data_IF_976900737005
#
_entry.id   IF_976900737005
#
_cell.length_a   1.000
_cell.length_b   1.000
_cell.length_c   1.000
_cell.angle_alpha   90.00
_cell.angle_beta   90.00
_cell.angle_gamma   90.00
#
_symmetry.space_group_name_H-M   'P 1'
#
loop_
_entity.id
_entity.type
_entity.pdbx_description
1 polymer ?
#
# COMPACT_ATOMS: atom_id res chain seq x y z
N UNK A 1 -7.68 -2.49 14.74
CA UNK A 1 -7.98 -1.51 13.18
C UNK A 1 -9.26 -0.92 13.29
N UNK A 2 -10.54 -1.39 13.15
CA UNK A 2 -11.47 -0.37 13.09
C UNK A 2 -11.80 0.58 13.64
N UNK A 3 -11.59 -0.08 15.11
CA UNK A 3 -12.05 0.99 16.63
C UNK A 3 -11.16 2.38 16.36
N UNK A 4 -10.50 2.24 15.29
CA UNK A 4 -9.06 3.38 15.15
C UNK A 4 -9.54 3.93 13.86
N UNK A 5 -9.94 3.56 13.12
CA UNK A 5 -10.39 3.98 12.00
C UNK A 5 -11.49 5.01 12.56
N UNK A 6 -12.81 4.70 13.02
CA UNK A 6 -13.66 5.35 13.72
C UNK A 6 -13.32 6.11 14.71
N UNK A 7 -12.02 6.54 15.23
CA UNK A 7 -11.64 7.61 16.16
C UNK A 7 -10.87 8.68 15.52
N UNK A 8 -10.45 8.33 14.32
CA UNK A 8 -9.71 9.47 13.20
C UNK A 8 -10.29 9.51 12.22
N UNK A 9 -11.27 9.94 11.74
CA UNK A 9 -12.19 9.68 10.58
C UNK A 9 -11.27 10.85 9.69
N UNK A 10 -10.31 11.82 9.89
CA UNK A 10 -9.89 12.58 9.15
C UNK A 10 -8.28 12.26 8.81
N UNK A 11 -8.08 11.06 9.29
CA UNK A 11 -7.07 9.99 8.73
C UNK A 11 -7.58 8.88 7.77
N UNK A 12 -6.79 9.05 6.50
CA UNK A 12 -7.16 7.87 5.67
C UNK A 12 -6.75 7.21 5.49
N UNK A 13 -6.92 5.48 5.76
CA UNK A 13 -6.60 4.54 5.34
C UNK A 13 -6.19 3.56 4.47
N UNK A 14 -4.95 3.29 3.76
CA UNK A 14 -4.68 2.53 2.62
C UNK A 14 -4.58 1.22 3.69
N UNK A 15 -5.52 -0.04 2.81
CA UNK A 15 -5.55 -1.10 3.92
C UNK A 15 -5.32 -2.72 2.65
N UNK A 16 -4.25 -3.04 2.61
CA UNK A 16 -3.84 -3.86 1.91
C UNK A 16 -4.24 -5.52 2.00
N UNK A 17 -4.95 -6.00 1.47
CA UNK A 17 -5.83 -7.04 1.96
C UNK A 17 -4.92 -8.26 0.82
N UNK A 18 -4.74 -9.24 1.72
CA UNK A 18 -3.70 -10.16 1.34
C UNK A 18 -4.14 -11.63 1.87
N UNK A 19 -4.89 -12.30 1.63
CA UNK A 19 -5.70 -13.76 2.06
C UNK A 19 -4.29 -14.74 1.72
N UNK A 20 -3.90 -14.84 0.72
CA UNK A 20 -2.77 -15.94 0.82
C UNK A 20 -1.92 -15.97 0.10
N UNK A 21 -0.85 -14.50 0.32
CA UNK A 21 -0.09 -14.23 -1.13
C UNK A 21 -0.60 -13.99 -1.83
N UNK A 22 -2.44 -13.20 -2.43
CA UNK A 22 -2.82 -13.08 -3.47
C UNK A 22 -4.32 -13.14 -2.89
N UNK A 23 -5.44 -13.29 -3.40
CA UNK A 23 -7.09 -13.44 -3.06
C UNK A 23 -7.54 -14.48 -2.75
N UNK A 24 -6.23 -15.45 -2.15
CA UNK A 24 -6.87 -16.86 -1.27
C UNK A 24 -7.88 -17.70 -2.41
N UNK A 25 -8.80 -18.35 -2.02
CA UNK A 25 -9.29 -19.60 -2.44
C UNK A 25 -10.78 -19.13 -3.57
N UNK A 26 -11.13 -19.28 -4.57
CA UNK A 26 -12.56 -19.46 -5.13
C UNK A 26 -13.25 -20.25 -4.95
N UNK A 27 -14.55 -19.58 -4.33
CA UNK A 27 -15.22 -18.54 -5.03
C UNK A 27 -15.36 -16.96 -4.48
N UNK A 28 -14.33 -17.48 -2.76
CA UNK A 28 -14.47 -16.41 -1.92
C UNK A 28 -13.35 -16.73 -1.13
N UNK A 29 -12.75 -15.54 -0.28
CA UNK A 29 -11.20 -15.43 0.20
C UNK A 29 -10.94 -16.29 1.60
N UNK A 30 -11.79 -17.03 2.25
CA UNK A 30 -12.48 -17.15 3.39
C UNK A 30 -12.98 -16.73 4.31
N UNK A 31 -13.34 -16.91 6.02
CA UNK A 31 -14.89 -16.46 6.01
C UNK A 31 -13.82 -15.40 6.84
N UNK A 32 -12.76 -15.16 7.31
CA UNK A 32 -12.59 -13.66 7.98
C UNK A 32 -12.72 -12.65 7.33
N UNK A 33 -12.06 -12.83 5.80
CA UNK A 33 -12.42 -11.72 4.62
C UNK A 33 -13.48 -11.36 4.20
N UNK A 34 -14.17 -12.22 4.11
CA UNK A 34 -15.74 -12.50 4.35
C UNK A 34 -16.60 -11.59 5.04
N UNK A 35 -16.03 -11.58 6.34
CA UNK A 35 -16.87 -11.01 7.38
C UNK A 35 -16.14 -9.10 7.84
N UNK A 36 -14.84 -8.97 7.37
CA UNK A 36 -14.03 -8.37 8.32
C UNK A 36 -13.72 -7.29 6.60
N UNK A 37 -13.68 -7.83 5.51
CA UNK A 37 -13.44 -6.50 4.32
C UNK A 37 -14.92 -5.90 3.97
N UNK A 38 -15.64 -6.02 4.00
CA UNK A 38 -17.31 -5.06 4.47
C UNK A 38 -17.27 -4.30 5.05
N UNK A 39 -16.67 -4.80 6.42
CA UNK A 39 -16.71 -4.14 7.98
C UNK A 39 -16.00 -2.79 7.46
N UNK A 40 -14.43 -3.24 7.07
CA UNK A 40 -13.37 -1.89 6.42
C UNK A 40 -14.01 -0.85 5.39
N UNK A 41 -14.63 -1.60 4.47
CA UNK A 41 -15.34 -0.72 3.15
C UNK A 41 -16.52 -0.05 4.32
N UNK A 42 -17.30 -0.26 4.97
CA UNK A 42 -18.24 0.43 5.86
C UNK A 42 -17.82 2.33 5.78
N UNK A 43 -16.22 2.11 5.89
CA UNK A 43 -15.79 3.23 6.63
C UNK A 43 -15.50 4.52 5.36
N UNK A 44 -15.61 5.54 5.03
CA UNK A 44 -15.72 6.31 3.93
C UNK A 44 -13.87 6.66 4.07
N UNK A 45 -13.03 6.80 5.04
CA UNK A 45 -11.81 6.93 4.92
C UNK A 45 -10.99 5.66 5.08
N UNK A 46 -11.63 4.65 4.56
CA UNK A 46 -10.82 3.24 4.09
C UNK A 46 -10.72 3.29 3.11
N UNK A 47 -9.40 2.76 2.17
CA UNK A 47 -9.28 2.41 0.67
C UNK A 47 -8.68 1.19 0.88
N UNK A 48 -9.48 0.09 0.43
CA UNK A 48 -8.53 -1.44 -0.14
C UNK A 48 -7.99 -1.43 -0.63
N UNK A 49 -6.86 -2.21 -1.34
CA UNK A 49 -6.29 -2.62 -2.02
C UNK A 49 -5.81 -4.04 -2.02
N UNK A 50 -6.37 -5.11 -3.71
CA UNK A 50 -5.54 -6.25 -3.14
C UNK A 50 -4.41 -6.54 -3.25
N UNK A 51 -3.49 -7.71 -2.79
CA UNK A 51 -2.23 -7.74 -3.26
C UNK A 51 -1.83 -8.92 -4.16
N UNK A 52 -1.10 -8.82 -5.02
CA UNK A 52 -0.75 -9.07 -5.91
C UNK A 52 0.71 -9.39 -6.15
N UNK A 53 1.40 -10.58 -5.92
CA UNK A 53 3.01 -10.53 -6.61
C UNK A 53 3.38 -10.95 -7.14
N UNK A 54 4.17 -10.35 -8.14
CA UNK A 54 4.81 -10.14 -9.56
C UNK A 54 6.16 -10.61 -9.66
N UNK A 55 6.68 -10.88 -9.06
CA UNK A 55 8.38 -11.17 -8.99
C UNK A 55 9.14 -10.75 -9.78
N UNK A 56 8.87 -9.88 -9.58
CA UNK A 56 10.31 -8.76 -10.67
C UNK A 56 9.77 -9.34 -12.21
N UNK A 57 8.40 -9.31 -12.42
CA UNK A 57 7.33 -9.30 -13.68
C UNK A 57 8.52 -10.55 -14.34
N UNK A 58 8.54 -11.80 -13.27
CA UNK A 58 8.86 -13.22 -14.25
C UNK A 58 7.74 -14.08 -13.55
N UNK A 59 6.60 -13.79 -12.76
CA UNK A 59 5.10 -14.41 -12.80
C UNK A 59 4.47 -14.31 -14.37
N UNK A 60 3.83 -14.99 -15.07
CA UNK A 60 3.34 -14.71 -16.37
C UNK A 60 2.54 -14.01 -16.40
N UNK A 61 2.08 -12.80 -17.18
CA UNK A 61 1.01 -11.49 -16.85
C UNK A 61 -0.08 -12.23 -16.81
N UNK A 62 -0.74 -13.35 -17.52
CA UNK A 62 -2.21 -13.86 -17.66
C UNK A 62 -2.09 -14.57 -16.10
N UNK A 63 -1.20 -14.79 -15.61
CA UNK A 63 -1.53 -15.67 -14.10
C UNK A 63 -1.74 -14.47 -12.95
N UNK A 64 -0.90 -13.65 -12.84
CA UNK A 64 -1.29 -12.22 -12.56
C UNK A 64 -2.81 -11.21 -13.02
N UNK A 65 -2.79 -11.05 -13.91
CA UNK A 65 -4.52 -11.06 -14.75
C UNK A 65 -5.50 -12.16 -13.86
N UNK A 66 -5.08 -13.30 -13.79
CA UNK A 66 -6.30 -14.37 -13.47
C UNK A 66 -6.66 -14.02 -11.47
N UNK A 67 -5.54 -13.91 -10.97
CA UNK A 67 -5.56 -13.51 -9.65
C UNK A 67 -6.11 -11.94 -8.97
N UNK A 68 -5.92 -10.83 -9.82
CA UNK A 68 -6.47 -9.42 -10.21
C UNK A 68 -8.13 -9.65 -10.61
N UNK A 69 -8.49 -10.55 -11.63
CA UNK A 69 -10.01 -11.31 -11.45
C UNK A 69 -10.67 -11.92 -10.48
N UNK A 70 -9.45 -12.14 -9.90
CA UNK A 70 -10.46 -12.88 -9.06
C UNK A 70 -10.68 -12.15 -7.21
N UNK A 71 -9.83 -11.27 -7.32
CA UNK A 71 -10.24 -10.16 -6.37
C UNK A 71 -11.60 -9.21 -6.85
N UNK A 72 -11.42 -9.35 -8.54
CA UNK A 72 -12.35 -8.37 -8.95
C UNK A 72 -13.71 -9.05 -9.05
N UNK A 73 -13.79 -10.42 -8.70
CA UNK A 73 -15.31 -11.46 -8.71
C UNK A 73 -15.83 -11.15 -7.36
N UNK A 74 -15.17 -10.78 -6.43
CA UNK A 74 -15.74 -10.88 -5.16
C UNK A 74 -16.72 -9.45 -5.74
N UNK A 75 -16.53 -8.81 -6.28
CA UNK A 75 -17.90 -7.79 -6.19
C UNK A 75 -19.40 -8.26 -7.09
N UNK A 76 -18.91 -9.65 -7.04
CA UNK A 76 -20.50 -9.69 -7.93
C UNK A 76 -21.36 -10.74 -6.81
N UNK A 77 -20.36 -11.10 -5.42
CA UNK A 77 -21.11 -11.67 -4.79
C UNK A 77 -22.18 -10.63 -3.91
N UNK A 78 -22.82 -10.70 -4.16
CA UNK A 78 -24.28 -9.42 -3.91
C UNK A 78 -24.87 -9.67 -2.58
N UNK A 79 -24.78 -10.93 -2.28
CA UNK A 79 -24.98 -11.79 -0.78
C UNK A 79 -24.03 -11.20 0.09
N UNK A 80 -23.58 -10.49 -0.23
CA UNK A 80 -21.98 -10.15 0.65
C UNK A 80 -21.89 -8.40 0.63
N UNK A 81 -22.84 -7.57 0.74
CA UNK A 81 -22.43 -6.21 0.64
C UNK A 81 -21.41 -5.63 1.02
N UNK A 82 -20.38 -4.79 -0.19
CA UNK A 82 -19.48 -4.54 0.75
C UNK A 82 -17.88 -5.44 0.74
N UNK A 83 -17.72 -6.23 0.17
CA UNK A 83 -17.29 -7.36 -0.53
C UNK A 83 -16.02 -7.03 -1.64
N UNK A 84 -15.73 -6.15 -1.58
CA UNK A 84 -14.91 -5.98 -2.78
C UNK A 84 -13.24 -5.36 -2.36
N UNK A 85 -12.37 -5.14 -3.34
CA UNK A 85 -11.14 -4.03 -3.13
C UNK A 85 -11.29 -3.05 -4.48
N UNK A 86 -10.63 -1.60 -4.05
CA UNK A 86 -10.35 -0.74 -4.88
C UNK A 86 -9.38 -0.36 -5.37
N UNK A 87 -8.92 -1.36 -5.55
CA UNK A 87 -7.91 -1.11 -6.04
C UNK A 87 -7.03 -2.30 -6.00
N UNK A 88 -5.64 -2.42 -6.67
CA UNK A 88 -4.14 -3.60 -6.17
C UNK A 88 -2.96 -2.60 -5.90
N UNK A 89 -2.17 -3.94 -4.82
CA UNK A 89 -1.14 -3.70 -4.29
C UNK A 89 -0.12 -4.45 -5.22
N UNK A 90 0.22 -4.52 -6.46
CA UNK A 90 1.33 -4.97 -6.93
C UNK A 90 2.89 -5.33 -5.98
N UNK A 91 3.03 -6.63 -5.17
CA UNK A 91 4.12 -6.00 -5.21
C UNK A 91 5.52 -6.98 -5.55
N UNK A 92 6.61 -7.11 -4.78
CA UNK A 92 7.90 -7.46 -6.11
C UNK A 92 8.19 -6.51 -7.15
N UNK A 93 7.64 -5.50 -7.83
CA UNK A 93 7.81 -4.59 -8.74
C UNK A 93 9.53 -4.77 -9.14
N UNK A 94 9.69 -4.58 -10.40
CA UNK A 94 11.34 -4.38 -10.55
C UNK A 94 11.94 -2.30 -10.54
N UNK A 95 12.89 -2.53 -9.74
CA UNK A 95 13.36 -1.75 -9.26
C UNK A 95 14.86 -1.35 -10.60
N UNK A 96 14.97 -2.35 -11.55
CA UNK A 96 15.57 -2.37 -12.39
C UNK A 96 14.98 -1.96 -14.42
N UNK A 97 14.97 -0.76 -14.73
CA UNK A 97 14.65 -1.08 -16.08
C UNK A 97 14.72 -1.87 -17.15
N UNK A 98 14.02 -2.38 -17.71
CA UNK A 98 14.45 -3.28 -19.02
C UNK A 98 12.80 -2.97 -19.85
N UNK A 99 13.01 -2.52 -20.86
CA UNK A 99 12.05 -2.68 -21.99
C UNK A 99 10.31 -3.70 -21.67
N UNK A 100 11.05 -5.32 -21.44
CA UNK A 100 10.11 -6.20 -21.13
C UNK A 100 9.39 -5.41 -19.68
N UNK A 101 10.04 -5.68 -18.83
CA UNK A 101 9.71 -5.19 -17.51
C UNK A 101 8.44 -3.85 -17.78
N UNK A 102 8.98 -2.88 -18.07
CA UNK A 102 8.10 -1.38 -18.96
C UNK A 102 7.13 -2.09 -19.44
N UNK A 103 7.00 -2.75 -20.36
CA UNK A 103 5.38 -3.22 -21.26
C UNK A 103 4.73 -4.71 -20.40
N UNK A 104 5.29 -5.42 -19.60
CA UNK A 104 4.67 -6.36 -18.30
C UNK A 104 3.83 -5.08 -17.25
N UNK A 105 4.22 -4.36 -16.97
CA UNK A 105 3.80 -3.37 -15.99
C UNK A 105 2.28 -2.07 -16.58
N UNK A 106 3.21 -1.50 -17.77
CA UNK A 106 1.71 -0.88 -18.24
C UNK A 106 0.54 -2.00 -18.86
N UNK A 107 0.62 -2.93 -19.25
CA UNK A 107 -0.18 -4.20 -19.29
C UNK A 107 -0.72 -4.41 -18.34
N UNK A 108 -0.28 -4.63 -17.26
CA UNK A 108 -0.40 -4.93 -15.73
C UNK A 108 -1.64 -3.81 -15.59
N UNK A 109 -1.17 -2.34 -15.37
CA UNK A 109 -1.66 -1.00 -14.88
C UNK A 109 -2.85 -0.91 -15.68
N UNK A 110 -3.30 -1.35 -16.98
CA UNK A 110 -3.77 -0.96 -17.63
C UNK A 110 -5.07 -2.12 -17.66
N UNK A 111 -4.77 -3.51 -17.43
CA UNK A 111 -5.74 -4.07 -17.20
C UNK A 111 -6.10 -4.31 -15.95
N UNK A 112 -5.89 -3.71 -14.71
CA UNK A 112 -6.46 -3.25 -13.51
C UNK A 112 -7.20 -2.03 -13.83
N UNK A 113 -6.84 -0.87 -14.31
CA UNK A 113 -7.39 0.32 -14.58
C UNK A 113 -8.81 -0.24 -15.53
N UNK A 114 -8.83 -0.96 -16.39
CA UNK A 114 -9.99 -1.11 -16.93
C UNK A 114 -10.89 -2.25 -16.67
N UNK A 115 -10.75 -2.95 -15.44
CA UNK A 115 -11.46 -3.80 -15.03
C UNK A 115 -12.60 -3.47 -13.72
N UNK A 116 -13.68 -4.00 -14.69
CA UNK A 116 -15.17 -3.55 -13.74
C UNK A 116 -15.50 -3.92 -12.76
N UNK A 117 -14.76 -4.97 -12.59
CA UNK A 117 -15.26 -5.74 -11.14
C UNK A 117 -14.37 -5.14 -10.06
N UNK A 118 -13.30 -4.25 -10.17
CA UNK A 118 -12.53 -3.50 -9.26
C UNK A 118 -13.02 -2.13 -8.93
N UNK A 119 -13.44 -1.85 -7.60
CA UNK A 119 -14.64 -0.43 -7.30
C UNK A 119 -13.36 0.98 -7.41
N UNK A 120 -14.20 1.90 -7.55
CA UNK A 120 -13.57 3.41 -7.07
C UNK A 120 -12.93 3.65 -8.45
N UNK A 121 -11.21 4.20 -8.02
CA UNK A 121 -10.44 4.44 -9.12
C UNK A 121 -9.49 3.99 -9.31
N UNK A 122 -9.75 2.14 -8.99
CA UNK A 122 -9.22 1.16 -9.08
C UNK A 122 -7.42 1.04 -9.13
N UNK A 123 -7.06 1.88 -7.77
CA UNK A 123 -5.73 2.11 -7.96
C UNK A 123 -4.80 1.35 -7.95
N UNK A 124 -3.38 2.12 -8.16
CA UNK A 124 -2.43 0.62 -8.74
C UNK A 124 -1.16 1.18 -7.92
N UNK A 125 -0.72 0.40 -7.07
CA UNK A 125 0.43 0.73 -6.01
C UNK A 125 1.49 -0.49 -6.51
N UNK A 126 2.75 0.03 -6.72
CA UNK A 126 3.46 -0.36 -6.37
C UNK A 126 4.33 -0.82 -5.23
N UNK A 127 5.13 -1.74 -5.45
CA UNK A 127 6.42 -2.05 -4.24
C UNK A 127 7.12 -2.88 -4.75
N UNK A 128 8.23 -1.92 -4.91
CA UNK A 128 9.68 -2.56 -5.03
C UNK A 128 10.87 -3.14 -4.15
N UNK A 129 10.11 -2.77 -3.40
CA UNK A 129 10.75 -3.00 -1.85
C UNK A 129 12.29 -1.74 -1.65
N UNK A 130 12.43 -1.24 -3.08
CA UNK A 130 13.35 -0.40 -2.83
C UNK A 130 13.33 0.83 -3.98
N UNK A 131 14.08 1.95 -3.57
CA UNK A 131 13.78 3.11 -4.80
C UNK A 131 14.08 2.70 -6.66
N UNK A 132 13.59 2.47 -7.34
CA UNK A 132 13.45 2.39 -8.74
C UNK A 132 14.57 2.95 -8.95
N UNK A 133 15.04 2.59 -10.41
CA UNK A 133 16.09 3.19 -10.88
C UNK A 133 15.02 4.30 -12.49
N UNK A 134 15.46 5.32 -11.85
CA UNK A 134 15.43 6.44 -12.96
C UNK A 134 13.48 6.62 -12.93
N UNK A 135 12.55 7.18 -13.88
CA UNK A 135 11.63 7.87 -13.74
C UNK A 135 10.27 6.75 -13.64
N UNK A 136 9.30 6.80 -12.91
CA UNK A 136 8.01 6.15 -12.10
C UNK A 136 7.72 5.60 -13.49
N UNK A 137 7.50 6.80 -14.43
CA UNK A 137 6.87 6.47 -15.87
C UNK A 137 7.49 5.33 -16.87
N UNK A 138 8.32 4.84 -16.79
CA UNK A 138 9.07 3.91 -17.29
C UNK A 138 8.66 2.31 -16.49
N UNK A 139 8.19 2.62 -15.04
CA UNK A 139 7.45 1.41 -14.14
C UNK A 139 5.89 1.20 -14.37
N UNK A 140 5.53 1.90 -15.24
CA UNK A 140 3.95 1.44 -15.86
C UNK A 140 3.26 2.73 -15.26
N UNK A 141 3.61 3.81 -14.89
CA UNK A 141 3.19 5.02 -14.13
C UNK A 141 2.15 4.54 -12.72
N UNK A 142 2.54 3.93 -11.94
CA UNK A 142 1.43 3.50 -10.79
C UNK A 142 0.99 5.02 -9.92
N UNK A 143 -0.45 4.82 -9.35
CA UNK A 143 -0.85 6.11 -8.97
C UNK A 143 -0.11 6.37 -7.09
N UNK A 144 0.47 4.98 -7.20
CA UNK A 144 1.24 4.90 -5.79
C UNK A 144 2.32 4.21 -5.68
N UNK A 145 3.25 4.89 -5.06
CA UNK A 145 4.77 3.84 -5.14
C UNK A 145 5.41 3.70 -3.67
N UNK A 146 5.71 2.21 -2.99
CA UNK A 146 6.41 2.28 -1.71
C UNK A 146 7.81 2.37 -1.92
N UNK A 147 8.24 3.72 -1.83
CA UNK A 147 9.83 4.11 -2.67
C UNK A 147 10.83 3.36 -1.48
N UNK A 148 10.12 3.24 0.07
CA UNK A 148 10.91 2.98 0.91
C UNK A 148 10.41 1.74 1.95
N UNK A 149 10.43 0.65 2.03
CA UNK A 149 10.44 -0.62 3.04
C UNK A 149 11.44 -1.35 3.69
N UNK A 150 12.26 -0.44 4.70
CA UNK A 150 13.15 -0.37 5.27
C UNK A 150 13.41 -1.05 6.84
N UNK A 151 14.07 -1.51 7.72
CA UNK A 151 13.67 -1.60 9.02
C UNK A 151 14.95 -0.04 9.61
N UNK A 152 13.86 0.64 10.83
CA UNK A 152 14.59 1.98 10.98
C UNK A 152 16.25 2.48 10.96
N UNK A 153 16.73 1.13 11.60
CA UNK A 153 18.44 1.75 11.13
C UNK A 153 18.79 1.63 9.48
N UNK A 154 18.20 0.59 8.53
CA UNK A 154 18.78 0.70 7.25
C UNK A 154 18.14 2.10 7.07
N UNK A 155 17.20 2.50 7.34
CA UNK A 155 16.62 3.75 6.64
C UNK A 155 17.49 5.02 7.16
N UNK A 156 17.93 5.38 8.41
CA UNK A 156 18.95 6.30 8.62
C UNK A 156 20.31 6.47 7.94
N UNK A 157 20.39 5.14 7.26
CA UNK A 157 21.75 5.22 6.70
C UNK A 157 21.68 6.39 5.22
N UNK A 158 23.21 7.08 5.43
CA UNK A 158 23.36 8.55 4.41
C UNK A 158 22.69 7.88 3.24
N UNK A 159 23.92 6.81 2.66
CA UNK A 159 23.47 6.46 1.55
C UNK A 159 21.93 6.32 0.92
N UNK A 160 21.25 5.32 1.70
CA UNK A 160 20.21 5.45 1.28
C UNK A 160 18.94 6.85 1.53
N UNK A 161 19.38 7.57 2.48
CA UNK A 161 19.02 8.83 2.41
C UNK A 161 18.98 9.81 1.13
N UNK A 162 20.38 9.48 0.32
CA UNK A 162 20.70 10.14 -0.27
C UNK A 162 19.95 9.54 -1.92
N UNK A 163 20.22 8.19 -2.14
CA UNK A 163 19.05 7.75 -3.39
C UNK A 163 17.65 8.21 -3.37
N UNK A 164 17.11 8.11 -1.92
CA UNK A 164 15.81 8.83 -1.63
C UNK A 164 15.48 10.20 -2.05
N UNK A 165 16.51 11.25 -1.89
CA UNK A 165 16.44 12.74 -2.21
C UNK A 165 16.81 12.70 -3.54
N UNK A 166 17.55 11.89 -4.15
CA UNK A 166 18.00 11.78 -5.32
C UNK A 166 16.73 11.38 -6.64
N UNK A 167 15.80 10.38 -6.20
CA UNK A 167 14.26 9.73 -6.87
C UNK A 167 13.63 11.03 -6.85
N UNK A 168 13.41 11.50 -5.62
CA UNK A 168 12.23 12.80 -5.80
C UNK A 168 11.16 12.73 -6.44
N UNK A 169 10.61 12.05 -5.71
CA UNK A 169 8.81 11.58 -6.39
C UNK A 169 7.71 12.59 -6.07
N UNK A 170 6.59 12.73 -6.31
CA UNK A 170 5.89 13.74 -5.58
C UNK A 170 5.39 13.08 -4.48
N UNK A 171 4.93 13.61 -3.41
CA UNK A 171 4.06 13.55 -2.47
C UNK A 171 3.65 13.08 -1.80
N UNK A 172 2.59 13.06 -3.32
CA UNK A 172 0.99 12.41 -3.32
C UNK A 172 1.22 10.99 -3.51
N UNK A 173 2.57 10.42 -4.29
CA UNK A 173 2.76 9.21 -4.80
C UNK A 173 3.24 8.36 -3.81
N UNK A 174 3.75 8.85 -2.83
CA UNK A 174 4.85 8.07 -2.20
C UNK A 174 4.32 7.48 -0.98
N UNK A 175 4.93 6.12 -0.54
CA UNK A 175 4.37 5.30 0.22
C UNK A 175 5.36 4.96 1.01
N UNK A 176 5.82 5.07 2.12
CA UNK A 176 6.92 4.63 3.27
C UNK A 176 6.32 3.30 4.06
N UNK A 177 7.01 2.44 4.26
CA UNK A 177 7.24 1.12 5.63
C UNK A 177 8.39 0.92 6.29
N UNK A 178 8.31 1.85 7.35
CA UNK A 178 9.42 1.56 8.20
C UNK A 178 9.31 0.53 9.66
N UNK A 179 10.11 -0.37 9.76
CA UNK A 179 9.90 -1.32 10.81
C UNK A 179 10.48 -1.00 11.87
N UNK A 180 10.65 -1.66 13.17
CA UNK A 180 12.17 -1.50 14.22
C UNK A 180 12.09 -0.70 14.51
N UNK A 181 11.07 0.39 14.38
CA UNK A 181 10.97 2.24 14.98
C UNK A 181 11.19 2.16 16.91
N UNK A 182 12.45 2.67 17.19
CA UNK A 182 12.06 2.35 19.19
C UNK A 182 11.00 3.53 19.33
N UNK A 183 10.31 2.72 20.42
CA UNK A 183 9.19 3.62 20.96
C UNK A 183 9.12 5.20 21.30
N UNK A 184 10.30 5.38 22.03
CA UNK A 184 10.65 6.90 21.97
C UNK A 184 10.95 7.63 20.93
N UNK A 185 11.10 6.95 19.75
CA UNK A 185 11.63 7.74 18.04
C UNK A 185 10.30 8.26 17.62
N UNK A 186 9.30 6.78 17.90
CA UNK A 186 8.19 6.55 16.40
C UNK A 186 7.44 7.56 16.31
N UNK A 187 7.20 8.71 17.39
CA UNK A 187 6.02 9.99 16.76
C UNK A 187 6.71 11.06 16.09
N UNK A 188 8.53 10.98 16.05
CA UNK A 188 9.22 11.61 15.58
C UNK A 188 9.42 10.89 14.42
N UNK A 189 9.95 10.20 13.85
CA UNK A 189 9.65 9.31 12.42
C UNK A 189 8.53 9.51 11.90
N UNK A 190 7.35 9.16 12.33
CA UNK A 190 6.09 9.12 11.76
C UNK A 190 5.80 11.04 11.58
N UNK A 191 6.19 11.63 11.85
CA UNK A 191 5.84 13.44 11.44
C UNK A 191 7.31 13.57 9.90
N UNK A 192 8.23 12.79 10.52
CA UNK A 192 9.17 13.09 9.49
C UNK A 192 8.77 12.46 8.10
N UNK A 193 8.09 11.00 8.16
CA UNK A 193 7.61 10.00 7.14
C UNK A 193 6.66 10.59 6.45
N UNK A 194 5.71 11.35 7.18
CA UNK A 194 4.15 12.25 6.95
C UNK A 194 4.77 13.33 6.06
N UNK A 195 5.80 13.98 6.20
CA UNK A 195 6.43 15.35 5.25
C UNK A 195 7.13 14.25 4.01
N UNK A 196 7.13 13.37 3.70
CA UNK A 196 8.00 12.86 2.68
C UNK A 196 6.67 11.92 1.78
N UNK A 197 5.93 11.23 2.31
CA UNK A 197 4.90 10.92 1.37
C UNK A 197 3.41 10.78 1.61
N UNK A 198 2.61 10.53 1.18
CA UNK A 198 0.89 10.62 1.08
C UNK A 198 0.84 9.26 2.25
N UNK A 199 1.42 8.44 2.02
CA UNK A 199 1.13 7.01 3.17
C UNK A 199 2.20 6.86 3.75
N UNK A 200 2.09 6.59 5.06
CA UNK A 200 3.29 5.66 5.70
C UNK A 200 2.87 4.73 6.31
N UNK A 201 3.57 4.04 7.06
CA UNK A 201 3.56 2.59 8.19
C UNK A 201 4.44 2.59 8.79
N UNK A 202 4.62 2.64 10.01
CA UNK A 202 5.85 3.26 10.95
C UNK A 202 5.21 2.10 12.01
N UNK A 203 6.13 1.05 12.65
CA UNK A 203 5.74 0.46 13.85
C UNK A 203 7.38 -0.24 14.44
N UNK A 204 7.24 -0.38 15.76
CA UNK A 204 8.21 -0.87 16.64
C UNK A 204 8.33 -2.34 16.27
N UNK A 205 7.70 -3.12 15.94
CA UNK A 205 7.75 -4.42 15.61
C UNK A 205 9.20 -4.24 14.62
N UNK A 206 10.04 -5.45 14.89
CA UNK A 206 11.23 -5.56 13.67
C UNK A 206 11.11 -6.92 13.15
N UNK A 207 10.00 -7.60 13.47
CA UNK A 207 9.51 -9.19 12.63
C UNK A 207 7.98 -9.19 12.48
N UNK A 208 7.15 -10.29 11.94
CA UNK A 208 5.91 -10.10 12.12
C UNK A 208 5.14 -9.05 11.73
N UNK A 209 5.78 -7.78 11.68
CA UNK A 209 4.74 -6.78 11.21
C UNK A 209 3.92 -6.44 10.24
N UNK A 210 3.41 -7.53 9.62
CA UNK A 210 2.59 -7.32 8.80
C UNK A 210 1.29 -7.85 9.36
N UNK A 211 1.90 -9.31 9.94
CA UNK A 211 0.73 -10.27 10.80
C UNK A 211 0.15 -9.46 12.17
N UNK A 212 0.76 -8.94 12.66
CA UNK A 212 0.24 -8.40 13.68
C UNK A 212 0.61 -6.99 14.42
N UNK A 213 0.01 -5.83 15.53
CA UNK A 213 0.00 -4.59 15.51
C UNK A 213 0.95 -4.64 16.94
N UNK A 214 2.20 -4.19 16.52
CA UNK A 214 2.78 -3.49 17.98
C UNK A 214 2.19 -2.74 18.89
N UNK A 215 2.77 -2.56 20.05
CA UNK A 215 2.22 -2.04 21.30
C UNK A 215 2.64 -0.33 20.73
N UNK A 216 3.01 0.14 20.24
CA UNK A 216 2.86 1.63 19.05
C UNK A 216 2.10 1.90 18.51
N UNK A 217 1.18 0.63 17.81
CA UNK A 217 0.20 1.13 16.57
C UNK A 217 -0.76 1.96 17.37
N UNK A 218 -1.14 2.22 18.35
CA UNK A 218 -2.22 3.61 19.23
C UNK A 218 -1.07 5.06 18.73
N UNK A 219 0.11 5.08 19.23
CA UNK A 219 0.48 6.03 18.85
C UNK A 219 0.93 6.24 17.81
N UNK A 220 1.28 5.53 16.83
CA UNK A 220 1.39 5.26 15.80
C UNK A 220 0.41 6.30 14.99
N UNK A 221 -1.25 6.07 14.84
CA UNK A 221 -1.89 6.42 14.45
C UNK A 221 -2.69 8.10 14.63
N UNK A 222 -2.01 8.28 16.43
CA UNK A 222 -2.42 9.82 17.13
C UNK A 222 -1.20 10.05 16.09
N UNK A 223 -0.08 10.26 16.32
CA UNK A 223 0.95 10.65 15.49
C UNK A 223 0.77 11.30 13.75
N UNK A 224 0.02 10.35 12.83
CA UNK A 224 -0.45 10.80 11.65
C UNK A 224 -1.92 11.61 11.75
N UNK A 225 -2.35 11.38 12.79
CA UNK A 225 -3.82 12.31 12.77
C UNK A 225 -3.28 13.96 13.15
N UNK A 226 -1.72 13.97 14.03
CA UNK A 226 -1.32 15.28 14.38
C UNK A 226 -0.35 15.77 13.42
N UNK A 227 0.28 14.89 12.38
CA UNK A 227 0.94 15.59 11.44
C UNK A 227 0.04 16.10 10.16
N UNK A 228 -1.09 15.84 10.16
CA UNK A 228 -2.02 16.16 8.60
C UNK A 228 -2.91 17.07 9.33
N UNK A 229 -3.27 17.52 10.72
CA UNK A 229 -3.45 18.58 11.16
C UNK A 229 -2.95 19.74 11.20
N UNK A 230 -1.32 20.02 11.23
CA UNK A 230 -0.08 20.81 10.88
C UNK A 230 0.12 21.01 9.80
N UNK A 231 -0.27 20.23 8.51
CA UNK A 231 -0.31 20.27 6.98
C UNK A 231 -1.50 21.59 7.00
N UNK A 232 -2.43 21.61 7.57
CA UNK A 232 -3.61 22.50 7.04
C UNK A 232 -3.21 24.04 7.76
N UNK A 233 -3.13 23.92 8.78
CA UNK A 233 -2.96 25.13 9.45
C UNK A 233 -1.63 25.96 9.08
N UNK A 234 -0.96 25.14 8.05
CA UNK A 234 0.19 26.21 7.25
C UNK A 234 -0.23 26.92 5.87
N UNK A 235 -2.07 27.04 5.73
CA UNK A 235 -2.36 27.15 3.81
C UNK A 235 -3.24 28.58 4.40
N UNK A 236 -3.42 29.15 5.64
CA UNK A 236 -4.24 30.62 5.82
C UNK A 236 -2.87 31.96 5.50
#
# INVERSE_FOLDING_TARGET
>A
MLRRIAAYPEVNFLVVVNPNSGPGSDPLPGNDYVREVPRLNAFANVHTVGYVRIHYCEKALAEACAEIERYASWSRHQHIPGLHVQGIYVDETPNHYSAGRAQYLERLGHFIKTNPGLAGTRTVVHNPGTPPEGDLASFGSPDLVCICEEPYERYLKTELQERLRDLSPEHERCIYQISGIPPDKLGGAVRELCRRGQYVFATDLPEDFYESFGPSWLDFVAAVSAAAALSNDGCD
#
